data_IF_499125624897
#
_entry.id   IF_499125624897
#
_cell.length_a   1.000
_cell.length_b   1.000
_cell.length_c   1.000
_cell.angle_alpha   90.00
_cell.angle_beta   90.00
_cell.angle_gamma   90.00
#
_symmetry.space_group_name_H-M   'P 1'
#
loop_
_entity.id
_entity.type
_entity.pdbx_description
1 polymer ?
#
# COMPACT_ATOMS: atom_id res chain seq x y z
N UNK A 1 46.04 -6.31 32.59
CA UNK A 1 45.10 -5.14 31.55
C UNK A 1 44.44 -5.87 30.62
N UNK A 2 43.23 -5.43 30.57
CA UNK A 2 42.51 -6.19 29.64
C UNK A 2 42.60 -6.25 28.11
N UNK A 3 41.78 -7.49 27.40
CA UNK A 3 42.08 -7.31 26.01
C UNK A 3 40.98 -6.65 25.60
N UNK A 4 41.22 -6.15 24.30
CA UNK A 4 40.09 -5.53 23.61
C UNK A 4 39.36 -6.36 22.87
N UNK A 5 37.88 -5.81 23.57
CA UNK A 5 36.78 -7.04 22.33
C UNK A 5 36.89 -6.31 21.33
N UNK A 6 36.33 -7.35 20.20
CA UNK A 6 36.51 -7.00 18.93
C UNK A 6 34.93 -6.76 18.58
N UNK A 7 33.95 -5.81 17.77
CA UNK A 7 32.63 -5.87 17.81
C UNK A 7 32.69 -6.97 16.80
N UNK A 8 31.78 -7.68 17.51
CA UNK A 8 30.80 -8.87 16.72
C UNK A 8 30.02 -7.94 15.96
N UNK A 9 29.93 -7.56 14.55
CA UNK A 9 28.82 -7.06 13.54
C UNK A 9 28.48 -8.21 13.08
N UNK A 10 27.04 -8.71 13.97
CA UNK A 10 26.53 -10.03 13.42
C UNK A 10 25.89 -9.38 12.48
N UNK A 11 26.48 -10.64 11.11
CA UNK A 11 26.13 -10.17 9.63
C UNK A 11 24.78 -10.38 10.08
N UNK A 12 23.56 -9.76 10.35
CA UNK A 12 21.97 -9.66 9.65
C UNK A 12 22.13 -8.76 8.29
N UNK A 13 22.09 -9.78 7.08
CA UNK A 13 21.54 -9.47 6.12
C UNK A 13 19.84 -8.72 5.86
N UNK A 14 19.60 -7.85 6.21
CA UNK A 14 18.45 -6.99 6.33
C UNK A 14 18.18 -7.28 4.84
N UNK A 15 17.43 -9.13 4.52
CA UNK A 15 16.67 -9.27 3.30
C UNK A 15 15.80 -8.18 3.23
N UNK A 16 15.89 -6.94 2.27
CA UNK A 16 14.99 -5.82 1.98
C UNK A 16 14.01 -6.37 2.04
N UNK A 17 12.88 -6.12 2.50
CA UNK A 17 11.48 -6.25 2.54
C UNK A 17 10.97 -6.42 1.20
N UNK A 18 10.79 -7.27 0.17
CA UNK A 18 10.25 -7.04 -1.53
C UNK A 18 9.33 -6.09 -1.15
N UNK A 19 8.92 -5.20 -2.02
CA UNK A 19 7.11 -4.36 -1.98
C UNK A 19 6.24 -5.25 -2.45
N UNK A 20 5.52 -5.70 -1.82
CA UNK A 20 4.27 -6.38 -1.57
C UNK A 20 3.46 -5.20 -2.06
N UNK A 21 2.28 -5.46 -3.23
CA UNK A 21 1.33 -5.15 -3.78
C UNK A 21 0.48 -5.86 -2.47
N UNK A 22 -0.36 -4.99 -1.76
CA UNK A 22 -1.37 -5.46 -0.72
C UNK A 22 -2.60 -6.11 -1.90
N UNK A 23 -3.24 -7.36 -1.61
CA UNK A 23 -4.12 -7.92 -2.23
C UNK A 23 -5.87 -7.15 -1.73
N UNK A 24 -6.33 -7.38 -2.61
CA UNK A 24 -7.70 -6.19 -2.31
C UNK A 24 -8.71 -6.35 -1.13
N UNK A 25 -8.68 -8.03 -0.79
CA UNK A 25 -8.90 -8.67 1.02
C UNK A 25 -7.99 -7.64 1.84
N UNK A 26 -6.78 -7.56 1.66
CA UNK A 26 -6.43 -7.10 2.94
C UNK A 26 -6.48 -5.67 2.86
N UNK A 27 -6.53 -5.28 1.70
CA UNK A 27 -7.12 -3.41 1.53
C UNK A 27 -8.30 -3.72 2.46
N UNK A 28 -9.53 -4.79 2.69
CA UNK A 28 -10.78 -4.27 3.03
C UNK A 28 -10.45 -4.24 4.48
N UNK A 29 -9.91 -5.27 4.62
CA UNK A 29 -9.40 -5.77 6.36
C UNK A 29 -9.02 -4.51 6.96
N UNK A 30 -7.61 -3.91 6.26
CA UNK A 30 -7.51 -2.66 6.79
C UNK A 30 -8.44 -1.69 6.70
N UNK A 31 -9.20 -1.32 5.82
CA UNK A 31 -10.26 -0.83 6.15
C UNK A 31 -11.87 -0.95 7.32
N UNK A 32 -11.67 -2.34 7.30
CA UNK A 32 -13.08 -2.43 8.74
C UNK A 32 -12.09 -2.12 10.18
N UNK A 33 -10.67 -2.64 10.29
CA UNK A 33 -10.42 -1.97 11.43
C UNK A 33 -9.56 -0.80 11.79
N UNK A 34 -9.81 0.02 10.85
CA UNK A 34 -9.62 1.84 10.78
C UNK A 34 -11.35 2.26 11.35
N UNK A 35 -12.26 1.20 11.19
CA UNK A 35 -13.82 1.37 10.98
C UNK A 35 -14.33 1.16 12.52
N UNK A 36 -13.45 -0.18 13.14
CA UNK A 36 -13.76 -0.36 14.39
C UNK A 36 -12.96 0.78 15.40
N UNK A 37 -12.37 1.61 14.92
CA UNK A 37 -11.51 2.83 16.07
C UNK A 37 -10.09 2.02 15.97
N UNK A 38 -9.14 1.35 15.58
CA UNK A 38 -7.93 0.64 15.82
C UNK A 38 -7.27 2.18 14.82
N UNK A 39 -6.14 2.38 15.57
CA UNK A 39 -4.83 3.69 15.46
C UNK A 39 -4.07 3.24 13.69
N UNK A 40 -4.02 4.31 13.18
CA UNK A 40 -3.26 3.84 11.95
C UNK A 40 -1.74 3.13 11.95
N UNK A 41 -1.40 3.66 13.10
CA UNK A 41 -0.15 3.29 13.67
C UNK A 41 -0.34 1.30 14.23
N UNK A 42 -0.82 1.27 14.81
CA UNK A 42 -1.38 -0.14 15.27
C UNK A 42 -1.42 -0.87 13.87
N UNK A 43 -3.00 -0.79 13.37
CA UNK A 43 -2.87 -1.33 11.86
C UNK A 43 -1.46 -1.43 10.93
N UNK A 44 -0.65 -0.53 10.87
CA UNK A 44 0.68 -0.12 9.94
C UNK A 44 1.68 -1.48 10.49
N UNK A 45 1.60 -1.87 11.84
CA UNK A 45 2.46 -2.77 12.49
C UNK A 45 1.47 -4.08 12.34
N UNK A 46 0.72 -4.11 12.34
CA UNK A 46 -0.15 -5.57 12.37
C UNK A 46 0.44 -5.96 11.06
N UNK A 47 0.03 -5.29 9.93
CA UNK A 47 0.19 -5.62 8.42
C UNK A 47 1.59 -5.67 7.90
N UNK A 48 2.65 -4.79 8.79
CA UNK A 48 3.52 -4.66 8.27
C UNK A 48 4.04 -3.68 7.22
N UNK A 49 2.63 -2.80 6.93
CA UNK A 49 2.79 -1.83 5.86
C UNK A 49 3.24 -0.06 6.10
N UNK A 50 3.56 0.35 5.53
CA UNK A 50 4.07 1.77 5.80
C UNK A 50 2.72 2.57 6.19
N UNK A 51 2.30 3.37 7.37
CA UNK A 51 1.55 4.18 7.87
C UNK A 51 1.07 5.16 6.48
N UNK A 52 1.47 5.66 6.12
CA UNK A 52 1.47 6.50 4.32
C UNK A 52 0.54 5.22 3.49
N UNK A 53 0.75 4.32 3.11
CA UNK A 53 0.28 3.05 2.93
C UNK A 53 -1.34 3.00 2.83
N UNK A 54 -1.16 3.20 4.62
CA UNK A 54 -2.63 2.62 5.18
C UNK A 54 -3.45 4.00 4.83
N UNK A 55 -2.74 5.17 5.42
CA UNK A 55 -3.74 6.45 4.85
C UNK A 55 -3.84 6.86 3.38
N UNK A 56 -2.88 6.26 2.47
CA UNK A 56 -3.93 5.88 0.66
C UNK A 56 -4.60 5.20 0.72
N UNK A 57 -4.83 3.98 1.61
CA UNK A 57 -5.62 2.81 1.14
C UNK A 57 -7.06 3.70 1.77
N UNK A 58 -7.13 4.19 2.88
CA UNK A 58 -8.06 4.67 3.95
C UNK A 58 -8.78 5.92 2.81
N UNK A 59 -7.98 6.75 1.90
CA UNK A 59 -8.92 7.67 1.00
C UNK A 59 -9.12 7.07 -0.22
N UNK A 60 -8.67 5.90 -0.97
CA UNK A 60 -9.56 4.85 -1.79
C UNK A 60 -10.29 4.04 -1.01
N UNK A 61 -11.12 4.36 -0.02
CA UNK A 61 -11.91 3.29 0.37
C UNK A 61 -13.33 2.97 -0.55
N UNK A 62 -13.97 4.05 -0.81
CA UNK A 62 -14.99 3.72 -1.85
C UNK A 62 -14.69 2.92 -3.12
N UNK A 63 -13.12 3.59 -3.66
CA UNK A 63 -12.76 2.45 -4.97
C UNK A 63 -12.69 0.94 -4.72
N UNK A 64 -12.34 0.57 -3.52
CA UNK A 64 -11.65 -0.63 -2.98
C UNK A 64 -12.85 -1.70 -3.04
N UNK A 65 -13.86 -0.39 -2.18
CA UNK A 65 -15.47 -1.54 -1.98
C UNK A 65 -16.22 -1.47 -2.84
N UNK A 66 -15.95 -0.98 -3.91
CA UNK A 66 -16.85 -0.72 -5.21
C UNK A 66 -15.86 -1.62 -6.38
N UNK A 67 -14.57 -2.19 -6.32
CA UNK A 67 -13.80 -3.09 -6.84
C UNK A 67 -14.51 -4.26 -6.55
N UNK A 68 -14.25 -4.68 -5.40
CA UNK A 68 -14.98 -5.66 -4.42
C UNK A 68 -16.11 -6.51 -5.10
N UNK A 69 -17.40 -4.94 -5.22
CA UNK A 69 -18.72 -5.33 -5.69
C UNK A 69 -18.57 -5.81 -6.97
N UNK A 70 -17.92 -5.26 -7.95
CA UNK A 70 -17.76 -5.64 -8.95
C UNK A 70 -16.99 -6.53 -9.69
N UNK A 71 -15.94 -7.26 -8.76
CA UNK A 71 -15.45 -8.91 -8.78
C UNK A 71 -16.34 -9.88 -8.17
N UNK A 72 -17.02 -10.01 -7.06
CA UNK A 72 -17.93 -10.73 -7.28
C UNK A 72 -19.01 -11.06 -8.06
N UNK A 73 -18.60 -12.61 -8.75
CA UNK A 73 -19.81 -12.97 -9.92
C UNK A 73 -21.32 -13.03 -9.28
N UNK A 74 -21.67 -11.68 -9.66
CA UNK A 74 -23.58 -11.62 -9.38
C UNK A 74 -23.95 -13.09 -10.26
N UNK A 75 -24.20 -13.84 -9.12
CA UNK A 75 -24.89 -15.44 -9.60
C UNK A 75 -26.63 -15.16 -9.89
N UNK A 76 -26.69 -14.66 -10.69
CA UNK A 76 -27.64 -14.38 -11.21
C UNK A 76 -27.10 -15.13 -12.89
N UNK A 77 -27.46 -16.34 -12.57
CA UNK A 77 -27.33 -17.26 -14.13
C UNK A 77 -27.75 -16.74 -15.25
N UNK A 78 -26.34 -16.06 -16.25
CA UNK A 78 -26.72 -15.91 -17.46
C UNK A 78 -24.71 -16.61 -18.06
N UNK A 79 -25.31 -17.19 -18.91
CA UNK A 79 -23.81 -17.70 -19.59
C UNK A 79 -22.77 -17.44 -20.40
N UNK A 80 -21.60 -17.49 -19.87
CA UNK A 80 -20.55 -17.16 -21.09
C UNK A 80 -20.04 -15.53 -20.45
N UNK A 81 -18.60 -15.29 -20.06
CA UNK A 81 -17.84 -14.82 -20.52
C UNK A 81 -16.50 -14.90 -19.42
N UNK A 82 -15.13 -15.94 -20.20
CA UNK A 82 -14.19 -15.49 -20.09
C UNK A 82 -13.27 -13.83 -19.98
N UNK A 83 -13.12 -13.21 -19.00
CA UNK A 83 -12.29 -12.02 -18.91
C UNK A 83 -11.26 -12.71 -17.71
N UNK A 84 -10.15 -13.28 -18.28
CA UNK A 84 -8.52 -12.92 -18.00
C UNK A 84 -8.18 -11.54 -18.66
N UNK A 85 -7.70 -10.80 -17.66
CA UNK A 85 -6.35 -9.40 -18.25
C UNK A 85 -7.52 -8.66 -18.41
N UNK A 86 -7.54 -7.78 -17.26
CA UNK A 86 -6.86 -5.94 -17.56
C UNK A 86 -7.62 -5.42 -16.46
N UNK A 87 -6.57 -5.20 -15.80
CA UNK A 87 -5.89 -4.23 -14.78
C UNK A 87 -5.15 -2.96 -15.25
N UNK A 88 -5.34 -2.38 -15.44
CA UNK A 88 -4.32 -0.99 -16.26
C UNK A 88 -4.57 -0.09 -14.91
N UNK A 89 -3.94 0.39 -14.90
CA UNK A 89 -3.90 1.31 -13.37
C UNK A 89 -4.12 2.91 -14.36
N UNK A 90 -4.95 3.57 -14.06
CA UNK A 90 -5.24 4.86 -14.44
C UNK A 90 -4.06 5.84 -13.97
N UNK A 91 -2.91 6.00 -14.40
CA UNK A 91 -2.46 7.09 -14.31
C UNK A 91 -3.34 8.64 -14.48
N UNK A 92 -2.45 9.93 -13.92
CA UNK A 92 -3.11 11.00 -14.02
C UNK A 92 -3.71 11.33 -12.27
N UNK A 93 -3.53 12.61 -11.32
CA UNK A 93 -2.41 13.92 -11.84
C UNK A 93 -2.41 14.06 -10.29
N UNK A 94 -1.50 15.08 -10.03
CA UNK A 94 -0.93 15.85 -8.88
C UNK A 94 0.67 15.69 -8.54
N UNK A 95 1.46 16.00 -9.70
CA UNK A 95 2.85 16.50 -9.20
C UNK A 95 2.61 17.71 -9.79
N UNK A 96 1.66 18.60 -9.47
CA UNK A 96 2.24 20.12 -10.02
C UNK A 96 2.31 20.82 -8.48
N UNK A 97 3.11 21.04 -8.40
CA UNK A 97 3.85 22.61 -7.30
C UNK A 97 5.01 22.21 -6.66
N UNK A 98 6.63 22.64 -7.74
CA UNK A 98 7.91 22.92 -7.19
C UNK A 98 8.87 22.95 -8.66
N UNK A 99 8.03 24.08 -9.41
CA UNK A 99 9.56 24.58 -10.08
C UNK A 99 9.01 25.91 -10.25
N UNK A 100 8.76 26.83 -9.17
CA UNK A 100 9.27 28.15 -9.73
C UNK A 100 10.57 28.73 -8.65
N UNK A 101 11.95 28.59 -8.94
CA UNK A 101 12.58 29.06 -8.08
C UNK A 101 14.17 29.29 -9.30
N UNK A 102 14.66 29.94 -9.73
CA UNK A 102 15.04 30.27 -11.01
C UNK A 102 15.11 31.60 -11.81
N UNK A 103 14.73 32.42 -11.65
CA UNK A 103 15.15 33.88 -11.89
C UNK A 103 15.96 34.72 -11.30
N UNK A 104 17.06 34.65 -11.65
CA UNK A 104 18.77 35.42 -10.92
C UNK A 104 19.64 35.15 -12.21
N UNK A 105 20.49 36.21 -12.73
CA UNK A 105 21.93 36.36 -13.37
C UNK A 105 22.06 35.63 -14.45
N UNK A 106 23.03 36.10 -15.44
CA UNK A 106 23.45 37.38 -15.58
C UNK A 106 23.18 37.36 -17.06
#
# INVERSE_FOLDING_TARGET
>A
MAPKRKPTTSAGAQLKKQRSVPTLEEKLAVLDLLRDGMSVSNVARKYGHNESSIRAIKIQEREIRQAVASSAPITAKVTSQVSCCAFTPPQSLLHATKQLIGRCGE
#
